data_IF_053558583610
#
_entry.id   IF_053558583610
#
_cell.length_a   1.000
_cell.length_b   1.000
_cell.length_c   1.000
_cell.angle_alpha   90.00
_cell.angle_beta   90.00
_cell.angle_gamma   90.00
#
_symmetry.space_group_name_H-M   'P 1'
#
loop_
_entity.id
_entity.type
_entity.pdbx_description
1 polymer ?
#
# COMPACT_ATOMS: atom_id res chain seq x y z
N UNK A 1 10.38 26.57 4.05
CA UNK A 1 10.45 25.25 4.13
C UNK A 1 10.10 24.07 2.79
N UNK A 2 11.16 23.59 2.00
CA UNK A 2 11.59 23.22 1.21
C UNK A 2 10.47 22.15 0.49
N UNK A 3 10.17 22.77 -0.83
CA UNK A 3 9.17 21.66 -1.71
C UNK A 3 10.10 20.86 -2.79
N UNK A 4 11.12 20.43 -2.36
CA UNK A 4 11.59 19.49 -3.02
C UNK A 4 11.54 17.83 -2.72
N UNK A 5 10.72 17.71 -1.41
CA UNK A 5 10.49 16.53 -1.39
C UNK A 5 9.67 15.74 -1.68
N UNK A 6 8.94 16.40 -2.86
CA UNK A 6 7.88 15.94 -4.11
C UNK A 6 8.28 14.85 -4.60
N UNK A 7 9.28 14.63 -5.09
CA UNK A 7 10.65 13.82 -5.79
C UNK A 7 10.54 12.62 -5.40
N UNK A 8 10.29 12.03 -4.35
CA UNK A 8 10.33 10.88 -3.79
C UNK A 8 9.03 10.37 -3.24
N UNK A 9 7.69 10.44 -4.37
CA UNK A 9 6.85 9.18 -4.20
C UNK A 9 6.57 8.88 -5.73
N UNK A 10 6.58 7.58 -5.96
CA UNK A 10 6.28 6.41 -6.87
C UNK A 10 4.39 6.43 -6.73
N UNK A 11 3.83 6.65 -7.61
CA UNK A 11 2.14 6.32 -7.26
C UNK A 11 1.92 5.61 -8.72
N UNK A 12 1.10 4.35 -8.23
CA UNK A 12 0.14 3.54 -9.56
C UNK A 12 -0.76 3.65 -9.24
N UNK A 13 -1.44 3.17 -10.33
CA UNK A 13 -3.07 3.38 -10.49
C UNK A 13 -3.62 1.82 -10.91
N UNK A 14 -4.92 1.21 -10.89
CA UNK A 14 -5.07 -0.02 -11.03
C UNK A 14 -5.72 -0.37 -12.57
N UNK A 15 -5.18 0.77 -13.48
CA UNK A 15 -5.07 0.27 -14.78
C UNK A 15 -3.62 -0.17 -15.37
N UNK A 16 -2.47 -0.44 -14.18
CA UNK A 16 -1.16 -0.41 -14.33
C UNK A 16 -0.65 -2.12 -13.88
N UNK A 17 -1.28 -3.10 -13.76
CA UNK A 17 -1.27 -3.68 -12.89
C UNK A 17 0.60 -4.26 -12.31
N UNK A 18 1.06 -4.43 -13.14
CA UNK A 18 2.41 -4.50 -13.05
C UNK A 18 3.58 -3.65 -12.52
N UNK A 19 2.91 -2.35 -12.78
CA UNK A 19 3.78 -1.11 -12.31
C UNK A 19 3.09 -0.84 -11.13
N UNK A 20 2.19 -1.51 -10.93
CA UNK A 20 1.60 -1.63 -9.00
C UNK A 20 2.63 -2.38 -8.22
N UNK A 21 2.12 -3.69 -8.69
CA UNK A 21 3.16 -4.84 -8.47
C UNK A 21 4.59 -4.33 -8.31
N UNK A 22 5.24 -3.64 -8.89
CA UNK A 22 6.84 -3.22 -9.22
C UNK A 22 7.02 -2.19 -8.18
N UNK A 23 5.89 -1.24 -8.12
CA UNK A 23 5.86 0.15 -7.22
C UNK A 23 5.59 -0.52 -5.47
N UNK A 24 4.81 -1.17 -5.34
CA UNK A 24 5.01 -2.13 -3.93
C UNK A 24 6.16 -3.02 -3.95
N UNK A 25 6.40 -3.51 -4.72
CA UNK A 25 7.62 -4.25 -4.38
C UNK A 25 8.98 -3.47 -3.82
N UNK A 26 9.25 -2.38 -4.93
CA UNK A 26 10.51 -1.52 -4.69
C UNK A 26 10.32 -0.70 -3.21
N UNK A 27 8.97 -0.25 -2.81
CA UNK A 27 8.78 0.43 -1.54
C UNK A 27 8.85 -0.72 0.04
N UNK A 28 8.55 -1.92 -0.06
CA UNK A 28 9.11 -2.74 0.73
C UNK A 28 10.76 -3.30 0.72
N UNK A 29 11.07 -2.98 -0.73
CA UNK A 29 13.37 -3.84 -0.85
C UNK A 29 13.57 -2.12 -0.39
N UNK A 30 13.25 -0.70 -0.37
CA UNK A 30 13.59 0.04 0.16
C UNK A 30 13.29 0.92 1.33
N UNK A 31 12.56 -0.32 2.52
CA UNK A 31 11.85 0.18 3.07
C UNK A 31 11.57 1.35 3.72
N UNK A 32 10.79 1.72 2.08
CA UNK A 32 9.66 2.91 2.18
C UNK A 32 8.28 3.00 3.23
N UNK A 33 7.44 3.72 3.25
CA UNK A 33 6.24 4.14 3.76
C UNK A 33 5.49 3.17 2.64
N UNK A 34 4.57 2.23 2.11
CA UNK A 34 3.80 2.23 1.46
C UNK A 34 2.28 2.08 2.04
N UNK A 35 1.42 2.72 1.04
CA UNK A 35 0.06 3.57 1.31
C UNK A 35 -0.35 2.97 -0.24
N UNK A 36 -1.94 2.20 0.40
CA UNK A 36 -2.72 1.60 -0.95
C UNK A 36 -3.98 2.06 -0.29
N UNK A 37 -4.77 2.68 -1.51
CA UNK A 37 -6.12 3.19 -1.74
C UNK A 37 -6.98 2.45 -2.75
N UNK A 38 -7.71 1.84 -1.88
CA UNK A 38 -8.77 0.93 -2.69
C UNK A 38 -9.92 0.40 -2.10
N UNK A 39 -11.03 -0.73 -2.94
CA UNK A 39 -11.83 -1.52 -2.50
C UNK A 39 -11.33 -2.60 -2.14
N UNK A 40 -11.32 -3.03 -1.27
CA UNK A 40 -10.46 -4.85 -0.94
C UNK A 40 -11.76 -5.57 0.25
N UNK A 41 -11.14 -6.89 0.75
CA UNK A 41 -12.23 -7.75 1.67
C UNK A 41 -10.58 -7.77 2.52
N UNK A 42 -10.70 -8.26 3.59
CA UNK A 42 -9.68 -8.47 4.67
C UNK A 42 -10.17 -9.74 5.64
N UNK A 43 -9.05 -10.50 5.56
CA UNK A 43 -9.09 -11.76 6.06
C UNK A 43 -8.25 -11.74 6.65
N UNK A 44 -8.10 -11.74 8.34
CA UNK A 44 -7.11 -11.87 9.59
C UNK A 44 -7.45 -12.84 10.09
N UNK A 45 -6.22 -13.61 10.46
CA UNK A 45 -6.08 -15.55 11.29
C UNK A 45 -4.43 -15.00 11.50
N UNK A 46 -4.54 -15.64 13.34
CA UNK A 46 -4.15 -15.35 14.79
C UNK A 46 -4.71 -15.52 15.77
N UNK A 47 -3.89 -14.74 16.58
CA UNK A 47 -4.52 -14.42 18.04
C UNK A 47 -6.39 -14.31 18.00
N UNK A 48 -7.31 -14.48 16.94
CA UNK A 48 -8.57 -14.60 16.49
C UNK A 48 -8.40 -14.51 15.11
N UNK A 49 -10.00 -14.76 14.49
CA UNK A 49 -10.38 -14.83 13.27
C UNK A 49 -10.82 -14.06 13.16
N UNK A 50 -11.10 -13.13 12.11
CA UNK A 50 -12.16 -11.87 11.73
C UNK A 50 -12.00 -11.81 10.60
N UNK A 51 -13.07 -11.29 9.71
CA UNK A 51 -13.25 -10.72 8.55
C UNK A 51 -14.47 -9.75 7.94
N UNK A 52 -13.29 -8.35 7.48
CA UNK A 52 -14.17 -7.48 6.78
C UNK A 52 -14.16 -8.30 5.41
N UNK A 53 -15.82 -7.74 5.09
CA UNK A 53 -16.20 -7.66 4.07
C UNK A 53 -15.82 -6.38 3.09
N UNK A 54 -15.74 -6.33 1.77
CA UNK A 54 -15.89 -5.68 0.92
C UNK A 54 -15.81 -3.71 1.42
N UNK A 55 -15.28 -3.54 1.34
CA UNK A 55 -15.00 -1.88 1.53
C UNK A 55 -13.93 -1.04 1.00
N UNK A 56 -14.18 0.13 0.70
CA UNK A 56 -12.75 0.94 0.34
C UNK A 56 -12.17 1.45 1.87
N UNK A 57 -10.75 1.50 1.89
CA UNK A 57 -9.79 1.14 2.71
C UNK A 57 -8.38 2.13 2.44
N UNK A 58 -7.88 2.48 3.36
CA UNK A 58 -6.28 2.90 3.53
C UNK A 58 -5.51 1.91 3.85
N UNK A 59 -4.84 1.09 3.26
CA UNK A 59 -3.56 0.38 3.60
C UNK A 59 -2.24 0.88 3.97
N UNK A 60 -1.76 0.67 5.14
CA UNK A 60 -0.09 1.22 5.37
C UNK A 60 0.49 0.57 5.84
N UNK A 61 2.05 0.24 5.23
CA UNK A 61 2.62 -0.66 5.58
C UNK A 61 4.27 0.39 6.55
N UNK A 62 4.35 0.36 7.46
CA UNK A 62 5.73 0.96 7.39
C UNK A 62 6.84 -0.19 7.24
N UNK A 63 7.75 0.48 7.73
CA UNK A 63 9.25 -0.22 7.49
C UNK A 63 8.97 -0.75 8.81
N UNK A 64 9.65 -1.67 8.98
CA UNK A 64 10.58 -2.46 10.48
C UNK A 64 11.55 -1.77 11.20
#
# INVERSE_FOLDING_TARGET
MVVDDLKKIDIATDNEADKLAATIKNALDKKHLLVIIGRCNVDYEGRGKSRLESGDRILTSSPP
#
